data_IF_823611927665
#
_entry.id   IF_823611927665
#
_cell.length_a   1.000
_cell.length_b   1.000
_cell.length_c   1.000
_cell.angle_alpha   90.00
_cell.angle_beta   90.00
_cell.angle_gamma   90.00
#
_symmetry.space_group_name_H-M   'P 1'
#
loop_
_entity.id
_entity.type
_entity.pdbx_description
1 polymer ?
#
# COMPACT_ATOMS: atom_id res chain seq x y z
N UNK A 1 24.37 -34.08 14.26
CA UNK A 1 24.37 -33.03 15.07
C UNK A 1 23.09 -32.00 14.70
N UNK A 2 21.79 -32.39 15.06
CA UNK A 2 20.63 -31.82 14.31
C UNK A 2 20.84 -30.19 14.17
N UNK A 3 21.54 -29.92 12.85
CA UNK A 3 21.31 -27.96 12.85
C UNK A 3 19.85 -27.60 12.51
N UNK A 4 19.09 -27.41 13.31
CA UNK A 4 17.64 -26.79 13.28
C UNK A 4 18.18 -25.07 13.40
N UNK A 5 18.11 -24.55 12.82
CA UNK A 5 18.06 -22.81 12.81
C UNK A 5 17.74 -22.53 14.26
N UNK A 6 18.81 -21.87 15.31
CA UNK A 6 18.50 -21.90 16.67
C UNK A 6 17.40 -20.71 16.38
N UNK A 7 17.00 -19.78 15.50
CA UNK A 7 15.91 -18.68 15.59
C UNK A 7 15.32 -19.12 14.55
N UNK A 8 13.90 -19.32 15.49
CA UNK A 8 12.64 -19.83 14.42
C UNK A 8 13.02 -18.78 12.76
N UNK A 9 12.56 -18.88 11.72
CA UNK A 9 12.15 -18.42 10.50
C UNK A 9 11.02 -18.39 10.20
N UNK A 10 10.43 -17.50 8.94
CA UNK A 10 9.38 -17.43 8.33
C UNK A 10 8.87 -19.07 7.84
N UNK A 11 7.85 -19.44 7.51
CA UNK A 11 8.14 -20.75 7.09
C UNK A 11 7.71 -20.45 5.73
N UNK A 12 8.58 -21.81 4.72
CA UNK A 12 8.10 -21.32 3.51
C UNK A 12 6.78 -22.49 3.28
N UNK A 13 5.97 -21.35 2.47
CA UNK A 13 4.43 -22.61 2.53
C UNK A 13 4.29 -22.66 1.14
N UNK A 14 3.96 -23.35 0.27
CA UNK A 14 3.71 -23.78 -0.99
C UNK A 14 1.96 -23.34 -0.78
N UNK A 15 1.77 -22.57 -1.77
CA UNK A 15 0.09 -22.14 -1.87
C UNK A 15 -0.20 -23.47 -3.51
N UNK A 16 -1.33 -23.88 -2.92
CA UNK A 16 -1.75 -24.81 -4.08
C UNK A 16 -2.78 -24.49 -5.16
N UNK A 17 -2.44 -24.97 -6.33
CA UNK A 17 -3.92 -24.15 -7.41
C UNK A 17 -5.18 -24.21 -6.96
N UNK A 18 -5.77 -25.03 -5.68
CA UNK A 18 -7.33 -24.32 -5.81
C UNK A 18 -6.95 -23.37 -4.95
N UNK A 19 -6.32 -22.88 -3.96
CA UNK A 19 -6.22 -21.30 -3.52
C UNK A 19 -5.95 -20.22 -4.58
N UNK A 20 -5.18 -20.83 -5.40
CA UNK A 20 -4.58 -19.92 -6.79
C UNK A 20 -6.20 -19.26 -7.47
N UNK A 21 -6.93 -20.35 -7.55
CA UNK A 21 -8.23 -20.34 -8.07
C UNK A 21 -9.50 -19.59 -7.41
N UNK A 22 -9.28 -19.67 -6.31
CA UNK A 22 -10.15 -18.81 -5.01
C UNK A 22 -9.44 -17.37 -5.31
N UNK A 23 -8.02 -16.96 -5.20
CA UNK A 23 -7.55 -15.66 -4.88
C UNK A 23 -7.84 -15.11 -6.52
N UNK A 24 -8.15 -15.61 -7.76
CA UNK A 24 -8.39 -15.11 -9.23
C UNK A 24 -9.73 -14.62 -9.03
N UNK A 25 -10.40 -16.29 -8.65
CA UNK A 25 -11.75 -15.25 -8.41
C UNK A 25 -12.29 -14.33 -7.86
N UNK A 26 -11.68 -14.35 -7.20
CA UNK A 26 -12.05 -12.78 -5.84
C UNK A 26 -11.40 -11.92 -6.66
N UNK A 27 -10.39 -11.61 -6.85
CA UNK A 27 -9.44 -10.38 -7.64
C UNK A 27 -10.31 -10.35 -9.17
N UNK A 28 -11.00 -11.07 -9.57
CA UNK A 28 -11.75 -10.47 -11.20
C UNK A 28 -12.89 -10.21 -10.50
N UNK A 29 -13.55 -10.92 -9.65
CA UNK A 29 -14.79 -10.24 -9.38
C UNK A 29 -14.85 -9.08 -8.65
N UNK A 30 -13.91 -8.74 -7.48
CA UNK A 30 -13.81 -7.55 -7.40
C UNK A 30 -13.28 -6.28 -8.33
N UNK A 31 -12.26 -6.19 -9.24
CA UNK A 31 -12.44 -5.34 -10.18
C UNK A 31 -13.29 -5.74 -11.40
N UNK A 32 -14.31 -6.36 -11.78
CA UNK A 32 -15.60 -6.34 -12.19
C UNK A 32 -16.38 -5.69 -11.56
N UNK A 33 -16.60 -5.86 -10.19
CA UNK A 33 -17.83 -5.41 -9.67
C UNK A 33 -16.90 -3.60 -9.90
N UNK A 34 -16.30 -3.14 -8.64
CA UNK A 34 -15.68 -1.88 -8.89
C UNK A 34 -15.38 -1.15 -9.83
N UNK A 35 -15.71 -1.72 -11.56
CA UNK A 35 -15.85 -0.73 -12.76
C UNK A 35 -17.16 -0.69 -13.29
N UNK A 36 -18.25 -1.72 -12.29
CA UNK A 36 -19.59 -1.09 -13.18
C UNK A 36 -19.91 0.61 -12.49
N UNK A 37 -19.52 1.12 -11.71
CA UNK A 37 -20.05 2.73 -11.66
C UNK A 37 -19.20 3.45 -12.61
N UNK A 38 -18.16 2.85 -13.45
CA UNK A 38 -17.35 3.85 -14.63
C UNK A 38 -18.02 3.55 -15.82
N UNK A 39 -18.61 1.92 -15.61
CA UNK A 39 -19.73 1.77 -17.28
C UNK A 39 -20.31 2.44 -17.20
N UNK A 40 -21.63 2.79 -16.06
CA UNK A 40 -22.79 3.19 -15.60
C UNK A 40 -22.20 4.99 -16.30
N UNK A 41 -21.20 5.44 -15.49
CA UNK A 41 -20.58 6.67 -15.90
C UNK A 41 -20.56 7.01 -17.20
N UNK A 42 -19.96 6.25 -17.74
CA UNK A 42 -19.89 6.53 -19.32
C UNK A 42 -20.80 6.62 -19.97
N UNK A 43 -22.18 5.64 -19.83
CA UNK A 43 -23.12 5.23 -21.00
C UNK A 43 -24.60 6.30 -20.29
N UNK A 44 -24.04 7.00 -19.04
CA UNK A 44 -25.31 8.02 -18.59
C UNK A 44 -24.80 9.39 -18.63
N UNK A 45 -23.96 10.12 -19.19
CA UNK A 45 -23.42 11.10 -19.67
C UNK A 45 -24.28 11.54 -20.55
N UNK A 46 -24.84 13.04 -20.64
CA UNK A 46 -25.87 13.52 -21.26
C UNK A 46 -24.73 13.77 -22.56
N UNK A 47 -25.96 14.10 -23.79
CA UNK A 47 -24.95 13.96 -24.91
C UNK A 47 -23.90 15.29 -25.40
N UNK A 48 -24.38 16.18 -24.60
CA UNK A 48 -23.25 17.22 -24.63
C UNK A 48 -22.06 17.63 -23.60
N UNK A 49 -21.91 16.14 -22.55
CA UNK A 49 -20.53 16.30 -21.79
C UNK A 49 -20.08 14.78 -22.23
N UNK A 50 -18.62 14.32 -21.92
CA UNK A 50 -18.14 13.35 -21.72
C UNK A 50 -17.55 13.17 -20.40
N UNK A 51 -17.92 11.56 -20.15
CA UNK A 51 -17.29 11.06 -18.56
C UNK A 51 -15.89 11.26 -19.04
N UNK A 52 -14.91 11.86 -18.02
CA UNK A 52 -13.18 12.06 -17.75
C UNK A 52 -12.53 11.08 -17.66
N UNK A 53 -13.49 9.62 -17.16
CA UNK A 53 -12.74 8.34 -16.66
C UNK A 53 -12.25 8.05 -15.21
N UNK A 54 -12.82 9.18 -14.44
CA UNK A 54 -12.52 8.85 -12.56
C UNK A 54 -13.40 9.37 -12.05
N UNK A 55 -14.08 8.93 -11.33
CA UNK A 55 -15.68 9.26 -10.39
C UNK A 55 -15.17 9.74 -8.89
N UNK A 56 -13.97 10.15 -8.14
CA UNK A 56 -14.18 10.67 -7.07
C UNK A 56 -12.08 11.23 -7.25
N UNK A 57 -12.24 11.57 -6.40
CA UNK A 57 -10.93 12.85 -5.99
C UNK A 57 -10.55 13.47 -7.10
N UNK A 58 -11.42 14.39 -8.09
CA UNK A 58 -11.34 15.36 -9.41
C UNK A 58 -9.96 16.52 -9.03
N UNK A 59 -10.12 17.01 -7.74
CA UNK A 59 -8.25 17.49 -7.61
C UNK A 59 -7.19 17.05 -8.12
N UNK A 60 -7.23 15.71 -7.70
CA UNK A 60 -5.84 14.93 -7.80
C UNK A 60 -5.67 14.48 -9.15
N UNK A 61 -6.89 14.45 -9.72
CA UNK A 61 -7.08 13.57 -11.15
C UNK A 61 -6.99 14.61 -12.11
N UNK A 62 -6.93 16.55 -11.55
CA UNK A 62 -6.54 17.23 -12.31
C UNK A 62 -5.26 17.22 -12.54
N UNK A 63 -4.28 16.94 -11.19
CA UNK A 63 -2.93 16.98 -11.04
C UNK A 63 -2.39 15.48 -12.23
N UNK A 64 -2.81 14.54 -12.10
CA UNK A 64 -2.16 13.41 -12.80
C UNK A 64 -3.08 13.10 -14.14
N UNK A 65 -3.96 14.00 -14.90
CA UNK A 65 -4.01 14.30 -15.90
C UNK A 65 -2.74 15.49 -16.46
N UNK A 66 -2.74 16.12 -15.98
CA UNK A 66 -1.81 17.45 -16.14
C UNK A 66 -0.14 16.89 -16.15
N UNK A 67 0.34 15.83 -15.34
CA UNK A 67 1.56 15.23 -15.33
C UNK A 67 1.28 14.26 -16.95
N UNK A 68 0.50 13.82 -16.80
CA UNK A 68 0.25 12.72 -17.80
C UNK A 68 0.54 13.38 -19.44
N UNK A 69 -0.46 14.37 -19.93
CA UNK A 69 0.21 15.04 -20.72
C UNK A 69 1.43 15.46 -20.86
N UNK A 70 2.07 16.44 -20.02
CA UNK A 70 3.65 17.08 -19.72
C UNK A 70 4.16 15.64 -20.36
N UNK A 71 4.26 14.59 -19.52
CA UNK A 71 5.40 13.21 -19.54
C UNK A 71 5.26 12.82 -20.65
N UNK A 72 4.29 13.05 -21.72
CA UNK A 72 4.24 12.81 -22.95
C UNK A 72 5.06 13.48 -24.09
N UNK A 73 5.70 14.68 -23.79
CA UNK A 73 6.61 15.53 -24.31
C UNK A 73 8.11 15.13 -23.52
N UNK A 74 8.17 15.57 -22.27
CA UNK A 74 9.21 15.62 -21.51
C UNK A 74 9.09 15.05 -20.76
N UNK A 75 10.54 14.60 -20.41
CA UNK A 75 11.06 13.63 -19.39
C UNK A 75 11.72 13.89 -17.51
N UNK A 76 11.57 15.80 -17.87
CA UNK A 76 11.36 16.20 -16.22
C UNK A 76 10.18 17.19 -16.53
N UNK A 77 9.95 17.73 -15.76
CA UNK A 77 8.50 18.94 -15.95
C UNK A 77 8.28 19.71 -14.38
N UNK A 78 8.16 20.64 -14.82
CA UNK A 78 7.41 21.67 -13.53
C UNK A 78 6.77 21.11 -12.34
N UNK A 79 6.54 22.16 -11.35
CA UNK A 79 5.34 21.77 -10.59
C UNK A 79 4.40 22.42 -11.58
N UNK A 80 3.18 21.64 -11.43
CA UNK A 80 1.89 22.47 -11.86
C UNK A 80 0.85 22.46 -10.90
N UNK A 81 1.52 22.57 -9.26
CA UNK A 81 0.34 23.40 -8.39
C UNK A 81 0.58 24.79 -8.19
N UNK A 82 1.40 24.71 -8.88
CA UNK A 82 1.27 26.67 -8.82
C UNK A 82 1.62 27.31 -10.41
N UNK A 83 0.79 28.66 -9.72
CA UNK A 83 1.07 29.27 -12.17
C UNK A 83 2.48 30.45 -11.98
N UNK A 84 3.46 30.28 -10.91
CA UNK A 84 4.39 30.80 -10.94
C UNK A 84 5.50 29.46 -12.09
N UNK A 85 6.22 30.73 -12.87
CA UNK A 85 7.51 29.86 -13.76
C UNK A 85 8.37 29.33 -12.75
N UNK A 86 8.46 28.51 -12.87
CA UNK A 86 9.50 27.39 -11.57
C UNK A 86 10.26 26.02 -12.81
N UNK A 87 11.06 25.82 -12.21
CA UNK A 87 12.41 24.65 -12.97
C UNK A 87 11.65 23.09 -13.39
N UNK A 88 11.79 22.99 -14.27
CA UNK A 88 11.39 21.62 -15.60
C UNK A 88 12.01 20.54 -14.12
N UNK A 89 12.23 19.86 -12.86
CA UNK A 89 13.19 18.74 -12.43
C UNK A 89 12.50 18.07 -11.48
N UNK A 90 10.65 18.04 -11.81
CA UNK A 90 10.43 16.62 -11.27
C UNK A 90 9.80 15.89 -12.15
N UNK A 91 10.16 14.45 -11.53
CA UNK A 91 9.92 13.31 -12.06
C UNK A 91 9.02 12.33 -11.11
N UNK A 92 8.23 11.66 -11.78
CA UNK A 92 7.39 10.52 -10.93
C UNK A 92 7.36 9.41 -12.05
N UNK A 93 7.87 7.73 -11.86
CA UNK A 93 7.98 6.94 -12.49
C UNK A 93 6.35 6.17 -13.23
N UNK A 94 5.54 6.03 -12.76
CA UNK A 94 4.46 5.96 -12.58
C UNK A 94 3.73 6.52 -13.61
N UNK A 95 3.37 8.09 -13.27
CA UNK A 95 3.17 8.91 -14.61
C UNK A 95 3.72 9.12 -15.65
N UNK A 96 5.07 8.83 -15.56
CA UNK A 96 5.79 8.71 -16.76
C UNK A 96 5.46 7.47 -17.56
N UNK A 97 5.76 6.36 -17.14
CA UNK A 97 5.38 5.43 -17.92
C UNK A 97 3.75 5.18 -18.09
N UNK A 98 2.80 5.65 -17.51
CA UNK A 98 1.48 6.09 -17.97
C UNK A 98 1.52 6.41 -19.33
N UNK A 99 2.02 8.18 -19.20
CA UNK A 99 1.97 9.05 -20.59
C UNK A 99 2.67 7.83 -21.61
N UNK A 100 3.41 7.62 -21.75
CA UNK A 100 4.81 6.85 -22.47
C UNK A 100 3.35 5.52 -23.56
N UNK A 101 2.83 5.14 -22.36
CA UNK A 101 2.04 3.98 -23.20
C UNK A 101 0.80 4.58 -23.25
N UNK A 102 0.42 5.57 -23.04
CA UNK A 102 -0.51 7.00 -24.20
C UNK A 102 -0.47 7.31 -25.27
N UNK A 103 0.57 7.71 -25.40
CA UNK A 103 1.83 7.95 -26.37
C UNK A 103 2.07 7.26 -27.55
N UNK A 104 2.46 5.82 -26.66
CA UNK A 104 2.86 4.82 -27.82
C UNK A 104 1.26 3.86 -28.88
N UNK A 105 0.45 3.88 -27.30
CA UNK A 105 -0.69 3.06 -27.90
C UNK A 105 -1.84 4.26 -28.75
N UNK A 106 -1.58 5.85 -28.43
CA UNK A 106 -2.81 6.23 -28.68
C UNK A 106 -4.04 6.53 -27.99
N UNK A 107 -4.06 5.76 -26.57
CA UNK A 107 -4.82 5.86 -25.74
C UNK A 107 -4.90 7.06 -24.89
N UNK A 108 -5.96 7.70 -24.80
CA UNK A 108 -6.88 9.08 -23.71
C UNK A 108 -6.25 8.51 -22.40
N UNK A 109 -5.91 9.46 -21.27
CA UNK A 109 -5.95 9.21 -20.45
C UNK A 109 -7.32 8.37 -19.62
N UNK A 110 -8.42 8.80 -19.81
CA UNK A 110 -9.36 7.96 -18.62
C UNK A 110 -8.70 6.42 -19.46
N UNK A 111 -8.60 5.63 -20.47
CA UNK A 111 -8.26 4.44 -20.79
C UNK A 111 -7.12 4.02 -20.20
N UNK A 112 -6.21 4.57 -20.22
CA UNK A 112 -4.84 4.58 -19.20
C UNK A 112 -5.00 4.22 -17.97
N UNK A 113 -5.78 4.85 -17.26
CA UNK A 113 -6.23 5.09 -15.61
C UNK A 113 -6.56 3.77 -15.94
N UNK A 114 -8.05 3.49 -16.32
CA UNK A 114 -8.60 2.42 -16.15
C UNK A 114 -7.14 1.02 -16.10
N UNK A 115 -6.47 0.87 -17.26
CA UNK A 115 -5.66 -0.30 -17.03
C UNK A 115 -4.69 -0.08 -16.18
N UNK A 116 -4.13 1.24 -15.56
CA UNK A 116 -3.72 1.02 -13.99
C UNK A 116 -4.41 0.85 -13.16
N UNK A 117 -5.61 0.83 -12.79
CA UNK A 117 -6.46 0.57 -11.77
C UNK A 117 -6.92 -0.63 -11.83
N UNK A 118 -6.69 -1.90 -13.02
CA UNK A 118 -6.98 -3.22 -13.04
C UNK A 118 -5.47 -3.84 -12.67
N UNK A 119 -4.31 -3.31 -13.52
CA UNK A 119 -3.23 -4.15 -13.24
C UNK A 119 -2.75 -3.56 -11.75
N UNK A 120 -2.83 -2.63 -11.17
CA UNK A 120 -2.23 -2.55 -9.70
C UNK A 120 -3.45 -2.99 -8.73
N UNK A 121 -4.70 -2.88 -8.94
CA UNK A 121 -5.73 -3.86 -8.37
C UNK A 121 -5.04 -5.23 -8.01
N UNK A 122 -5.01 -6.00 -9.68
CA UNK A 122 -4.80 -7.26 -9.42
C UNK A 122 -3.27 -7.75 -8.88
N UNK A 123 -2.24 -6.68 -9.02
CA UNK A 123 -0.70 -7.06 -8.25
C UNK A 123 -0.97 -6.76 -7.06
N UNK A 124 -2.26 -6.01 -6.36
CA UNK A 124 -2.47 -5.65 -5.10
C UNK A 124 -2.97 -7.00 -4.29
N UNK A 125 -4.24 -7.12 -4.81
CA UNK A 125 -5.18 -8.49 -4.69
C UNK A 125 -3.93 -9.74 -4.56
N UNK A 126 -3.57 -10.42 -5.42
CA UNK A 126 -2.32 -11.11 -5.65
C UNK A 126 -1.38 -11.06 -4.71
N UNK A 127 -0.46 -10.00 -4.20
CA UNK A 127 0.69 -9.96 -3.78
C UNK A 127 -0.02 -10.21 -1.99
N UNK A 128 -1.49 -9.69 -1.68
CA UNK A 128 -1.71 -9.69 -0.54
C UNK A 128 -1.94 -11.28 -0.43
N UNK A 129 -2.29 -12.11 -1.09
CA UNK A 129 -2.95 -13.19 -0.76
C UNK A 129 -1.07 -14.38 -0.82
N UNK A 130 -0.34 -13.83 -1.36
CA UNK A 130 1.00 -14.39 -1.45
C UNK A 130 1.58 -14.06 -0.21
N UNK A 131 1.69 -12.34 0.43
CA UNK A 131 2.54 -12.09 1.70
C UNK A 131 1.32 -12.72 2.75
N UNK A 132 0.26 -12.89 3.22
CA UNK A 132 -0.83 -13.80 3.97
C UNK A 132 -0.51 -14.69 4.25
N UNK A 133 0.13 -15.36 3.26
CA UNK A 133 0.66 -17.08 3.17
C UNK A 133 2.09 -17.14 3.77
N UNK A 134 2.92 -16.11 4.25
CA UNK A 134 3.97 -16.43 4.67
C UNK A 134 3.79 -16.21 6.79
N UNK A 135 2.07 -16.10 6.99
CA UNK A 135 2.07 -16.06 8.54
C UNK A 135 1.45 -17.01 8.89
N UNK A 136 0.49 -18.09 7.90
CA UNK A 136 -0.32 -18.82 8.10
C UNK A 136 -0.19 -20.44 7.77
N UNK A 137 -0.20 -21.61 8.13
CA UNK A 137 0.02 -22.53 7.80
C UNK A 137 -1.27 -23.11 7.14
N UNK A 138 -2.60 -22.61 8.06
CA UNK A 138 -4.00 -23.80 7.77
C UNK A 138 -4.37 -22.54 6.12
N UNK A 139 -5.01 -23.25 5.63
CA UNK A 139 -5.43 -22.68 4.15
C UNK A 139 -6.63 -21.83 4.85
N UNK A 140 -7.46 -22.42 6.03
CA UNK A 140 -8.93 -21.52 5.83
C UNK A 140 -8.26 -19.96 6.46
N UNK A 141 -7.04 -20.25 7.37
CA UNK A 141 -7.24 -18.50 7.73
C UNK A 141 -6.56 -17.98 7.08
N UNK A 142 -5.44 -17.99 5.94
CA UNK A 142 -5.10 -17.87 4.58
C UNK A 142 -6.57 -16.76 3.68
N UNK A 143 -7.26 -17.77 3.84
CA UNK A 143 -8.19 -17.12 3.13
C UNK A 143 -9.14 -16.49 4.01
N UNK A 144 -9.63 -16.80 4.88
CA UNK A 144 -10.50 -15.67 5.64
C UNK A 144 -9.50 -14.59 5.72
N UNK A 145 -7.99 -14.39 6.40
CA UNK A 145 -7.80 -12.93 6.30
C UNK A 145 -7.49 -12.25 4.92
N UNK A 146 -7.52 -13.18 3.71
CA UNK A 146 -7.64 -12.39 1.99
C UNK A 146 -8.66 -11.92 2.41
N UNK A 147 -10.03 -12.26 2.80
CA UNK A 147 -11.17 -11.75 2.87
C UNK A 147 -11.25 -10.64 3.59
N UNK A 148 -10.89 -10.53 4.81
CA UNK A 148 -10.96 -9.66 5.54
C UNK A 148 -9.90 -8.04 5.13
N UNK A 149 -8.95 -8.44 4.07
CA UNK A 149 -7.86 -7.68 3.65
C UNK A 149 -8.83 -7.00 2.31
N UNK A 150 -9.28 -7.79 1.52
CA UNK A 150 -10.06 -7.59 0.37
C UNK A 150 -11.37 -6.75 0.47
N UNK A 151 -12.28 -7.12 1.41
CA UNK A 151 -13.69 -6.62 1.65
C UNK A 151 -13.96 -6.20 2.63
N UNK A 152 -13.01 -6.25 3.45
CA UNK A 152 -12.47 -5.66 4.96
C UNK A 152 -12.98 -3.87 4.45
N UNK A 153 -13.65 -3.25 5.32
CA UNK A 153 -13.83 -1.77 5.33
C UNK A 153 -14.70 -1.09 6.58
N UNK A 154 -14.06 0.08 6.70
CA UNK A 154 -14.58 1.54 7.61
C UNK A 154 -16.13 0.79 8.04
N UNK A 155 -16.76 1.81 9.11
CA UNK A 155 -18.46 1.21 9.10
C UNK A 155 -19.03 2.68 8.91
N UNK A 156 -18.16 3.17 8.17
CA UNK A 156 -18.88 4.90 7.32
C UNK A 156 -20.02 4.39 6.14
N UNK A 157 -19.78 3.35 6.09
CA UNK A 157 -21.07 2.99 5.11
C UNK A 157 -22.56 3.37 6.07
N UNK A 158 -22.14 2.63 7.11
CA UNK A 158 -23.45 2.69 7.83
C UNK A 158 -23.62 4.11 7.98
N UNK A 159 -22.90 4.94 8.56
CA UNK A 159 -23.49 6.10 8.75
C UNK A 159 -23.83 6.68 7.15
N UNK A 160 -22.96 6.59 6.35
CA UNK A 160 -23.54 7.00 4.58
C UNK A 160 -24.94 6.40 4.84
N UNK A 161 -25.08 5.57 4.83
CA UNK A 161 -26.64 5.14 4.76
C UNK A 161 -27.97 5.71 5.61
N UNK A 162 -27.18 6.14 6.96
CA UNK A 162 -28.47 6.26 8.02
C UNK A 162 -28.55 8.53 7.31
N UNK A 163 -27.71 8.72 7.25
CA UNK A 163 -27.33 10.32 6.72
C UNK A 163 -28.01 10.48 5.30
N UNK A 164 -28.48 9.75 4.67
CA UNK A 164 -29.47 9.53 3.53
C UNK A 164 -30.83 9.05 3.66
N UNK A 165 -30.64 7.81 4.48
CA UNK A 165 -32.13 7.35 4.70
C UNK A 165 -33.24 8.05 6.32
N UNK A 166 -32.49 8.04 7.29
CA UNK A 166 -33.10 8.77 8.44
C UNK A 166 -32.63 10.07 8.83
N UNK A 167 -31.16 10.81 8.23
CA UNK A 167 -30.93 11.59 8.83
C UNK A 167 -30.70 13.23 7.71
N UNK A 168 -31.61 12.79 6.84
CA UNK A 168 -31.77 13.21 5.41
C UNK A 168 -30.83 14.63 5.23
N UNK A 169 -29.71 13.72 5.47
CA UNK A 169 -28.31 14.69 5.02
C UNK A 169 -27.61 15.56 5.96
N UNK A 170 -28.04 15.80 7.54
CA UNK A 170 -27.81 16.38 8.49
C UNK A 170 -26.12 15.75 8.59
N UNK A 171 -25.77 14.78 8.76
CA UNK A 171 -24.96 14.04 9.44
C UNK A 171 -23.46 13.90 8.21
N UNK A 172 -22.45 14.71 8.56
CA UNK A 172 -20.77 14.65 7.63
C UNK A 172 -20.49 13.28 7.17
N UNK A 173 -20.07 13.66 6.29
CA UNK A 173 -19.60 12.08 6.00
C UNK A 173 -18.52 11.63 6.42
N UNK A 174 -18.05 10.49 6.64
CA UNK A 174 -16.97 9.87 7.71
C UNK A 174 -16.06 9.77 7.11
N UNK A 175 -14.49 9.69 7.27
CA UNK A 175 -13.36 9.87 6.78
C UNK A 175 -12.95 8.80 6.31
N UNK A 176 -13.75 7.60 6.11
CA UNK A 176 -13.17 6.39 5.67
C UNK A 176 -13.77 6.30 4.62
N UNK A 177 -14.43 7.40 3.52
CA UNK A 177 -14.73 8.05 1.90
C UNK A 177 -13.60 8.82 1.58
N UNK A 178 -12.95 9.66 2.28
CA UNK A 178 -12.02 10.35 2.36
C UNK A 178 -10.49 9.89 2.36
N UNK A 179 -10.26 8.94 3.56
CA UNK A 179 -8.93 7.74 3.47
C UNK A 179 -8.65 6.54 3.02
N UNK A 180 -8.74 6.96 2.21
CA UNK A 180 -8.85 5.36 0.61
C UNK A 180 -8.02 4.52 1.16
N UNK A 181 -6.72 4.65 1.57
CA UNK A 181 -5.27 3.61 1.97
C UNK A 181 -5.98 2.84 3.50
N UNK A 182 -6.76 2.90 4.02
CA UNK A 182 -7.29 2.32 5.17
C UNK A 182 -8.44 1.21 4.87
N UNK A 183 -8.76 1.48 3.29
CA UNK A 183 -9.94 0.96 2.64
C UNK A 183 -9.99 0.25 1.32
N UNK A 184 -9.35 -1.23 1.03
CA UNK A 184 -8.96 -1.59 -0.02
C UNK A 184 -9.63 -1.53 -1.67
N UNK A 185 -10.68 -1.91 -1.14
CA UNK A 185 -12.35 -1.83 -1.78
C UNK A 185 -12.34 -0.21 -2.20
N UNK A 186 -11.81 0.78 -1.48
CA UNK A 186 -12.19 2.26 -1.84
C UNK A 186 -11.11 2.38 -2.89
N UNK A 187 -9.99 1.56 -2.79
CA UNK A 187 -8.88 1.85 -3.36
C UNK A 187 -8.64 0.95 -4.87
N UNK A 188 -9.42 -0.04 -4.71
CA UNK A 188 -9.91 -0.77 -5.90
C UNK A 188 -10.77 0.35 -6.85
N UNK A 189 -11.39 0.96 -5.94
CA UNK A 189 -12.56 1.59 -6.85
C UNK A 189 -11.76 3.17 -7.62
N UNK A 190 -11.07 3.80 -6.81
CA UNK A 190 -10.51 5.08 -7.17
C UNK A 190 -9.24 5.86 -7.11
N UNK A 191 -8.29 4.87 -6.32
CA UNK A 191 -7.19 4.81 -6.19
C UNK A 191 -6.17 3.75 -6.20
N UNK A 192 -5.94 4.14 -7.68
CA UNK A 192 -4.97 2.61 -8.19
C UNK A 192 -3.90 3.26 -7.46
N UNK A 193 -2.90 3.96 -7.53
CA UNK A 193 -1.18 4.07 -6.89
C UNK A 193 -1.17 3.52 -5.61
N UNK A 194 -2.43 4.09 -4.51
CA UNK A 194 -2.14 3.15 -3.20
C UNK A 194 -2.27 1.79 -3.65
N UNK A 195 -2.73 0.98 -4.43
CA UNK A 195 -2.86 -0.15 -4.37
C UNK A 195 -1.64 -0.45 -4.97
N UNK A 196 -0.84 -0.06 -6.02
CA UNK A 196 0.59 -0.31 -6.88
C UNK A 196 1.45 0.06 -5.90
N UNK A 197 1.84 1.14 -4.76
CA UNK A 197 2.33 1.38 -3.88
C UNK A 197 2.62 -0.36 -2.62
N UNK A 198 0.89 -0.34 -2.78
CA UNK A 198 0.50 -1.53 -1.08
C UNK A 198 0.87 -2.87 -2.07
N UNK A 199 1.04 -3.14 -2.97
CA UNK A 199 1.85 -4.34 -3.90
C UNK A 199 3.20 -4.71 -3.41
N UNK A 200 3.88 -3.27 -4.50
CA UNK A 200 5.34 -2.96 -4.20
C UNK A 200 6.03 -3.03 -2.33
N UNK A 201 5.27 -2.86 -1.83
CA UNK A 201 5.41 -2.89 0.11
C UNK A 201 5.02 -4.49 0.46
N UNK A 202 4.37 -4.85 0.49
CA UNK A 202 3.78 -6.50 0.28
C UNK A 202 4.91 -7.67 -0.23
N UNK A 203 5.14 -7.28 -1.03
CA UNK A 203 6.02 -7.79 -2.30
C UNK A 203 7.46 -7.69 -1.89
N UNK A 204 7.94 -6.58 -1.32
CA UNK A 204 9.28 -6.22 -0.76
C UNK A 204 9.39 -6.98 0.81
N UNK A 205 8.14 -6.78 1.58
CA UNK A 205 8.55 -7.65 3.03
C UNK A 205 8.36 -8.94 2.71
N UNK A 206 7.78 -10.04 1.63
CA UNK A 206 7.53 -11.21 1.14
C UNK A 206 9.11 -11.99 0.30
N UNK A 207 10.00 -10.98 -0.30
CA UNK A 207 10.75 -10.95 -0.61
C UNK A 207 12.02 -11.40 0.96
N UNK A 208 12.28 -10.57 1.30
CA UNK A 208 12.70 -10.50 2.39
C UNK A 208 12.71 -11.73 3.19
N UNK A 209 11.78 -12.04 3.53
CA UNK A 209 11.30 -13.66 4.55
C UNK A 209 11.54 -14.51 3.91
N UNK A 210 11.38 -14.78 2.32
CA UNK A 210 11.82 -15.84 1.06
C UNK A 210 13.52 -15.63 1.38
N UNK A 211 14.15 -14.51 1.45
CA UNK A 211 15.14 -14.46 1.49
C UNK A 211 15.98 -14.95 2.83
N UNK A 212 15.35 -14.62 3.90
CA UNK A 212 15.91 -15.22 5.31
C UNK A 212 15.64 -16.69 5.36
N UNK A 213 14.27 -17.30 5.15
CA UNK A 213 13.94 -18.73 5.01
C UNK A 213 14.90 -19.52 4.37
N UNK A 214 15.23 -18.66 3.02
CA UNK A 214 16.56 -19.62 2.32
C UNK A 214 17.76 -19.22 2.74
N UNK A 215 18.23 -18.33 3.47
CA UNK A 215 19.72 -18.21 3.61
C UNK A 215 20.20 -17.33 2.12
N UNK A 216 19.48 -16.59 1.46
CA UNK A 216 19.86 -16.01 0.42
C UNK A 216 19.95 -14.63 0.29
N UNK A 217 20.94 -13.73 -0.22
CA UNK A 217 20.77 -12.62 -0.21
C UNK A 217 20.70 -11.81 -1.72
N UNK A 218 20.13 -12.99 -2.54
CA UNK A 218 19.38 -12.63 -4.49
C UNK A 218 18.24 -11.98 -3.59
N UNK A 219 17.29 -12.26 -2.58
CA UNK A 219 15.90 -12.03 -2.71
C UNK A 219 16.28 -10.24 -2.05
N UNK A 220 17.02 -10.34 -1.08
CA UNK A 220 17.51 -8.49 -0.87
C UNK A 220 17.85 -7.84 -1.96
N UNK A 221 18.23 -8.31 -3.14
CA UNK A 221 18.44 -7.15 -4.44
C UNK A 221 17.02 -7.18 -4.99
N UNK A 222 16.39 -8.54 -5.06
CA UNK A 222 15.15 -8.10 -5.95
C UNK A 222 14.31 -7.25 -5.14
N UNK A 223 14.14 -7.08 -3.60
CA UNK A 223 13.37 -6.25 -2.65
C UNK A 223 14.12 -4.74 -2.74
N UNK A 224 15.23 -4.75 -3.22
CA UNK A 224 15.80 -3.30 -3.23
C UNK A 224 15.37 -2.61 -4.68
N UNK A 225 15.54 -3.47 -5.45
CA UNK A 225 14.88 -3.16 -7.36
C UNK A 225 13.17 -2.80 -6.75
N UNK A 226 12.41 -3.27 -6.01
CA UNK A 226 11.11 -3.32 -6.34
C UNK A 226 11.03 -1.79 -5.54
N UNK A 227 11.75 -1.52 -4.13
CA UNK A 227 11.88 -0.37 -3.19
C UNK A 227 12.49 0.74 -4.16
N UNK A 228 13.53 0.36 -5.11
CA UNK A 228 13.85 1.77 -6.20
C UNK A 228 12.66 2.23 -7.05
N UNK A 229 12.12 1.02 -7.17
CA UNK A 229 10.62 1.16 -8.35
C UNK A 229 9.68 2.22 -7.48
N UNK A 230 9.26 1.72 -5.92
CA UNK A 230 8.56 2.55 -5.19
C UNK A 230 8.95 3.79 -4.95
N UNK A 231 10.22 4.26 -4.69
CA UNK A 231 11.02 5.27 -4.44
C UNK A 231 10.81 6.25 -5.69
N UNK A 232 10.69 5.59 -6.64
CA UNK A 232 10.42 7.27 -7.78
C UNK A 232 8.80 6.75 -7.82
N UNK A 233 7.91 6.84 -7.50
CA UNK A 233 6.50 7.10 -7.89
C UNK A 233 5.93 7.17 -5.98
N UNK A 234 5.98 6.72 -4.90
CA UNK A 234 5.60 6.60 -3.79
C UNK A 234 6.75 7.15 -2.86
N UNK A 235 7.58 8.27 -2.76
CA UNK A 235 8.67 8.27 -1.79
C UNK A 235 8.90 8.21 -0.77
N UNK A 236 8.07 8.43 -0.25
CA UNK A 236 7.72 8.42 1.71
C UNK A 236 7.37 6.95 1.76
N UNK A 237 6.65 5.88 1.35
CA UNK A 237 6.63 4.37 1.65
C UNK A 237 7.65 3.82 1.65
N UNK A 238 9.44 4.68 1.12
CA UNK A 238 10.13 3.56 1.44
C UNK A 238 10.80 4.12 3.02
N UNK A 239 10.30 4.64 3.64
CA UNK A 239 10.08 4.81 5.19
C UNK A 239 9.84 3.29 5.62
N UNK A 240 8.54 2.83 5.25
CA UNK A 240 7.83 2.11 5.71
C UNK A 240 8.47 0.70 5.39
N UNK A 241 9.37 0.97 4.47
CA UNK A 241 10.14 -0.70 3.97
C UNK A 241 11.43 -0.71 4.23
N UNK A 242 11.87 0.43 5.46
CA UNK A 242 13.03 0.85 5.60
C UNK A 242 13.09 0.24 7.59
N UNK A 243 11.87 0.92 7.70
CA UNK A 243 11.92 1.13 9.44
C UNK A 243 11.27 -0.07 9.74
N UNK A 244 10.34 -0.69 9.27
CA UNK A 244 9.72 -1.69 9.69
C UNK A 244 10.89 -2.89 10.14
N UNK A 245 11.39 -3.10 8.94
CA UNK A 245 12.05 -4.61 8.76
C UNK A 245 13.49 -4.04 9.88
N UNK A 246 14.10 -2.82 10.21
CA UNK A 246 14.79 -2.65 10.93
C UNK A 246 14.87 -2.58 12.14
N UNK A 247 13.26 -1.94 12.13
CA UNK A 247 12.61 -2.23 14.35
C UNK A 247 12.71 -4.03 14.06
N UNK A 248 11.83 -4.95 13.54
CA UNK A 248 12.06 -5.59 13.41
C UNK A 248 13.48 -6.82 13.77
N UNK A 249 14.11 -6.58 12.86
CA UNK A 249 15.51 -6.81 13.18
C UNK A 249 16.31 -6.42 14.56
N UNK A 250 16.22 -5.47 15.00
CA UNK A 250 16.34 -4.88 16.04
C UNK A 250 15.90 -5.35 17.75
N UNK A 251 14.67 -5.25 17.50
CA UNK A 251 14.09 -6.61 18.07
C UNK A 251 14.78 -7.86 18.30
N UNK A 252 14.71 -8.37 17.07
CA UNK A 252 15.09 -9.63 17.54
C UNK A 252 16.63 -9.82 17.72
N UNK A 253 17.34 -8.95 17.94
CA UNK A 253 18.63 -9.09 18.19
C UNK A 253 18.42 -8.53 19.34
N UNK A 254 17.83 -7.68 20.06
CA UNK A 254 17.51 -7.84 21.75
C UNK A 254 17.18 -8.51 22.70
N UNK A 255 15.80 -9.08 21.91
CA UNK A 255 15.38 -10.98 22.63
C UNK A 255 15.92 -11.89 22.71
N UNK A 256 17.15 -12.05 21.08
CA UNK A 256 17.33 -13.49 21.29
C UNK A 256 19.22 -12.90 21.37
N UNK A 257 19.85 -11.68 21.81
CA UNK A 257 20.88 -11.68 22.07
C UNK A 257 21.80 -12.17 21.17
N UNK A 258 21.37 -12.85 19.84
CA UNK A 258 22.08 -13.20 18.45
C UNK A 258 22.06 -11.92 17.31
N UNK A 259 23.13 -11.30 17.00
CA UNK A 259 23.17 -10.32 15.95
C UNK A 259 22.36 -10.87 14.38
N UNK A 260 21.18 -10.55 14.24
CA UNK A 260 20.59 -10.93 12.78
C UNK A 260 21.46 -10.87 11.70
N UNK A 261 22.26 -11.30 11.20
CA UNK A 261 23.33 -11.10 10.22
C UNK A 261 22.77 -11.14 9.09
N UNK A 262 21.44 -12.41 8.41
CA UNK A 262 21.05 -12.06 6.90
C UNK A 262 20.16 -10.66 7.15
N UNK A 263 19.39 -9.97 7.99
CA UNK A 263 18.70 -8.78 8.41
C UNK A 263 19.66 -7.44 8.42
N UNK A 264 20.68 -7.50 8.44
CA UNK A 264 21.44 -6.61 8.72
C UNK A 264 21.91 -6.60 6.86
N UNK A 265 22.56 -7.26 6.49
CA UNK A 265 22.96 -7.44 5.25
C UNK A 265 21.84 -6.93 3.91
N UNK A 266 20.87 -7.65 4.11
CA UNK A 266 19.53 -7.31 3.42
C UNK A 266 19.01 -6.02 3.83
N UNK A 267 18.98 -5.60 4.59
CA UNK A 267 18.73 -3.63 4.67
C UNK A 267 19.65 -3.22 3.78
N UNK A 268 20.97 -3.43 4.17
CA UNK A 268 22.40 -2.76 3.97
C UNK A 268 22.26 -2.96 1.99
N UNK A 269 21.35 -3.82 1.50
CA UNK A 269 21.51 -4.03 -0.30
C UNK A 269 20.36 -3.50 -0.48
N UNK A 270 18.70 -3.70 0.29
CA UNK A 270 18.16 -2.60 -0.16
C UNK A 270 17.81 -1.53 -0.02
N UNK A 271 18.58 -0.79 0.90
CA UNK A 271 18.57 0.64 1.25
C UNK A 271 19.64 0.81 -0.04
N UNK A 272 20.85 0.74 -0.02
CA UNK A 272 21.84 1.31 -0.82
C UNK A 272 21.15 1.08 -2.44
N UNK A 273 19.90 0.30 -2.64
CA UNK A 273 19.74 0.11 -4.13
C UNK A 273 18.40 1.03 -4.29
N UNK A 274 17.43 1.70 -3.19
CA UNK A 274 16.54 2.58 -3.12
C UNK A 274 17.28 3.84 -2.58
N UNK A 275 18.17 3.78 -2.50
CA UNK A 275 18.54 5.55 -1.69
C UNK A 275 18.34 6.52 -3.19
N UNK A 276 18.43 6.27 -4.20
CA UNK A 276 18.75 7.17 -5.16
C UNK A 276 17.79 8.40 -5.07
N UNK A 277 16.35 7.55 -5.43
CA UNK A 277 15.41 8.24 -5.56
C UNK A 277 14.52 8.60 -3.95
N UNK A 278 15.11 7.89 -2.86
CA UNK A 278 15.06 8.97 -1.43
C UNK A 278 16.02 10.25 -1.65
N UNK A 279 16.61 10.16 -2.08
CA UNK A 279 17.62 11.16 -2.20
C UNK A 279 17.02 12.36 -3.15
N UNK A 280 16.91 12.26 -4.35
CA UNK A 280 15.95 12.65 -5.26
C UNK A 280 14.72 13.33 -4.70
N UNK A 281 14.14 12.51 -3.74
CA UNK A 281 12.69 13.09 -2.98
C UNK A 281 13.26 14.73 -2.16
N UNK A 282 14.08 13.73 -1.18
CA UNK A 282 14.59 14.93 -0.08
C UNK A 282 15.31 16.59 -1.03
N UNK A 283 15.60 15.99 -1.78
CA UNK A 283 16.78 17.44 -2.76
C UNK A 283 15.53 18.26 -3.19
N UNK A 284 14.21 17.35 -4.03
CA UNK A 284 13.35 18.01 -4.47
C UNK A 284 12.26 19.01 -3.59
N UNK A 285 12.51 18.43 -2.18
CA UNK A 285 11.23 19.23 -1.65
C UNK A 285 11.94 19.97 -0.65
N UNK A 286 13.35 19.70 -0.21
CA UNK A 286 14.37 20.77 0.22
C UNK A 286 15.16 21.83 -0.13
N UNK A 287 15.36 22.15 -1.30
CA UNK A 287 16.47 22.62 -1.72
C UNK A 287 16.02 23.90 -3.22
N UNK A 288 14.59 23.27 -3.59
CA UNK A 288 13.77 23.87 -4.74
C UNK A 288 12.30 24.64 -3.65
N UNK A 289 12.43 26.23 -3.73
CA UNK A 289 11.66 27.02 -3.34
C UNK A 289 10.70 26.54 -3.08
N UNK A 290 10.09 26.44 -4.47
CA UNK A 290 8.56 26.20 -5.18
C UNK A 290 7.75 24.91 -4.52
N UNK A 291 8.82 23.79 -4.57
CA UNK A 291 8.44 22.52 -3.81
C UNK A 291 8.25 22.90 -2.12
N UNK A 292 8.95 23.13 -1.73
CA UNK A 292 9.22 23.74 0.06
C UNK A 292 7.61 24.40 0.35
N UNK A 293 7.43 25.73 -0.65
CA UNK A 293 6.23 26.26 -0.30
C UNK A 293 5.17 25.65 -0.74
N UNK A 294 4.38 25.35 -1.42
CA UNK A 294 3.89 24.46 -2.45
C UNK A 294 3.29 23.16 -1.48
N UNK A 295 4.49 22.35 -1.24
CA UNK A 295 4.46 21.53 0.28
C UNK A 295 3.46 21.86 1.36
N UNK A 296 4.06 23.43 2.04
CA UNK A 296 4.19 24.08 3.12
C UNK A 296 2.10 24.25 2.80
N UNK A 297 2.18 24.96 2.01
CA UNK A 297 0.34 25.24 1.81
C UNK A 297 -0.32 24.10 1.39
N UNK A 298 -0.37 23.00 0.84
CA UNK A 298 -1.12 21.91 1.10
C UNK A 298 -1.09 20.82 2.89
N UNK A 299 0.18 21.41 3.55
CA UNK A 299 0.23 21.10 4.92
C UNK A 299 -0.39 19.81 5.41
N UNK A 300 0.51 18.71 4.32
CA UNK A 300 0.45 17.46 5.67
C UNK A 300 1.38 17.31 6.44
N UNK A 301 1.84 18.25 6.54
CA UNK A 301 2.57 18.37 8.08
C UNK A 301 1.37 18.80 9.36
N UNK A 302 0.22 17.96 9.23
CA UNK A 302 -0.40 17.81 10.02
C UNK A 302 -1.94 16.73 9.94
N UNK A 303 -1.08 15.69 9.00
CA UNK A 303 -1.98 14.24 9.21
C UNK A 303 -2.26 13.88 10.57
N UNK A 304 -3.28 14.54 11.56
CA UNK A 304 -3.27 14.08 12.69
C UNK A 304 -3.94 12.92 12.64
N UNK A 305 -3.70 11.94 13.77
CA UNK A 305 -4.41 10.52 14.14
C UNK A 305 -5.98 11.20 14.15
N UNK A 306 -6.63 10.40 13.71
CA UNK A 306 -8.33 10.49 14.12
C UNK A 306 -8.00 10.47 15.46
N UNK A 307 -9.40 10.89 16.18
CA UNK A 307 -9.90 10.87 17.46
C UNK A 307 -10.41 8.71 17.55
N UNK A 308 -10.05 8.60 18.60
CA UNK A 308 -10.80 6.97 18.18
C UNK A 308 -12.07 6.15 18.49
N UNK A 309 -13.17 7.28 18.31
CA UNK A 309 -14.23 6.77 17.65
C UNK A 309 -14.26 6.73 16.23
N UNK A 310 -13.01 7.74 15.58
CA UNK A 310 -13.26 8.14 13.95
C UNK A 310 -12.41 7.12 13.75
N UNK A 311 -10.98 6.60 14.09
CA UNK A 311 -10.49 5.61 13.79
C UNK A 311 -11.08 3.99 14.33
N UNK A 312 -12.09 4.11 14.57
CA UNK A 312 -13.05 2.74 15.00
C UNK A 312 -13.57 2.71 13.29
N UNK A 313 -14.49 4.05 13.41
CA UNK A 313 -15.01 4.13 11.91
C UNK A 313 -14.57 3.69 11.05
N UNK A 314 -13.36 4.56 10.92
CA UNK A 314 -12.28 4.66 9.72
C UNK A 314 -11.73 3.16 8.87
N UNK A 315 -11.14 1.80 10.00
CA UNK A 315 -10.66 1.04 9.93
C UNK A 315 -11.74 -0.46 10.20
N UNK A 316 -12.68 -0.22 11.20
CA UNK A 316 -14.16 -0.67 11.62
C UNK A 316 -13.59 -2.16 11.77
N UNK A 317 -14.26 -3.42 11.59
CA UNK A 317 -13.77 -4.84 12.36
C UNK A 317 -12.82 -5.21 11.92
N UNK A 318 -11.76 -5.03 11.56
CA UNK A 318 -10.24 -5.20 11.46
C UNK A 318 -9.69 -4.44 12.66
N UNK A 319 -9.78 -3.34 12.75
CA UNK A 319 -9.61 -2.58 14.13
C UNK A 319 -10.07 -3.49 15.41
N UNK A 320 -11.39 -3.87 15.57
CA UNK A 320 -11.71 -4.57 16.29
C UNK A 320 -11.31 -5.75 16.92
N UNK A 321 -10.82 -6.63 15.83
CA UNK A 321 -10.29 -8.17 15.61
C UNK A 321 -8.76 -7.26 16.08
N UNK A 322 -8.14 -6.68 15.84
CA UNK A 322 -6.99 -6.65 16.33
C UNK A 322 -6.71 -5.79 17.77
N UNK A 323 -7.46 -4.99 18.40
CA UNK A 323 -7.93 -4.92 19.43
C UNK A 323 -7.87 -6.41 20.05
N UNK A 324 -8.91 -7.13 19.86
CA UNK A 324 -8.93 -8.37 20.72
C UNK A 324 -7.98 -9.16 20.77
N UNK A 325 -7.39 -9.40 19.20
CA UNK A 325 -6.40 -10.05 19.48
C UNK A 325 -5.02 -9.94 20.35
N UNK A 326 -4.83 -8.44 20.62
CA UNK A 326 -3.74 -7.63 20.88
C UNK A 326 -4.04 -8.08 22.82
N UNK A 327 -5.27 -8.08 23.10
CA UNK A 327 -5.89 -8.60 24.83
C UNK A 327 -5.70 -9.87 24.86
N UNK A 328 -5.70 -10.59 23.80
CA UNK A 328 -5.57 -12.13 23.85
C UNK A 328 -3.92 -12.10 24.09
N UNK A 329 -3.17 -11.61 23.44
CA UNK A 329 -1.74 -11.92 23.50
C UNK A 329 -1.07 -11.52 25.22
N UNK A 330 -1.88 -10.74 25.56
CA UNK A 330 -1.60 -10.18 26.88
C UNK A 330 -1.88 -10.65 27.23
N UNK A 331 -2.76 -11.29 27.99
CA UNK A 331 -3.58 -12.32 28.41
C UNK A 331 -2.15 -13.30 28.70
N UNK A 332 -1.96 -14.02 27.52
CA UNK A 332 -1.47 -15.27 26.99
C UNK A 332 0.02 -15.10 27.81
N UNK A 333 0.81 -13.38 27.48
CA UNK A 333 1.78 -13.18 27.49
C UNK A 333 2.02 -13.29 29.49
N UNK A 334 1.17 -12.76 30.30
CA UNK A 334 1.35 -12.74 31.86
C UNK A 334 1.03 -14.58 31.97
N UNK A 335 0.33 -14.70 31.45
CA UNK A 335 -0.10 -16.43 31.59
C UNK A 335 0.79 -17.86 31.81
N UNK A 336 1.91 -17.75 30.63
CA UNK A 336 2.11 -18.63 29.97
C UNK A 336 4.15 -17.96 29.48
N UNK A 337 4.74 -17.05 30.26
CA UNK A 337 5.81 -16.26 29.50
C UNK A 337 5.96 -15.79 28.31
N UNK A 338 5.98 -14.28 28.19
CA UNK A 338 6.34 -13.34 26.86
C UNK A 338 6.93 -14.14 25.65
N UNK A 339 7.93 -14.91 26.08
CA UNK A 339 9.12 -15.90 25.42
C UNK A 339 8.07 -16.11 23.96
N UNK A 340 7.48 -17.10 24.66
CA UNK A 340 6.49 -17.68 23.62
C UNK A 340 6.37 -16.83 22.53
N UNK A 341 5.93 -15.32 22.87
CA UNK A 341 5.05 -14.47 21.71
C UNK A 341 5.91 -14.06 20.59
N UNK A 342 7.35 -13.79 21.56
CA UNK A 342 8.56 -13.16 20.71
C UNK A 342 9.32 -14.11 20.59
N UNK A 343 9.48 -14.97 20.12
CA UNK A 343 9.78 -16.35 19.48
C UNK A 343 8.56 -16.98 18.16
N UNK A 344 7.97 -16.05 17.98
CA UNK A 344 7.41 -16.23 16.52
C UNK A 344 7.84 -15.14 15.82
N UNK A 345 8.35 -15.27 14.43
CA UNK A 345 8.84 -14.06 13.70
C UNK A 345 8.04 -13.87 13.15
N UNK A 346 6.74 -14.27 12.62
CA UNK A 346 5.41 -13.54 12.17
C UNK A 346 4.94 -12.87 13.02
N UNK A 347 4.58 -12.64 14.09
CA UNK A 347 3.78 -12.15 15.33
C UNK A 347 4.60 -11.11 15.41
N UNK A 348 6.09 -11.44 15.86
CA UNK A 348 6.88 -9.95 16.02
C UNK A 348 6.98 -9.27 14.83
N UNK A 349 7.21 -9.44 13.16
CA UNK A 349 6.63 -8.58 12.79
C UNK A 349 5.67 -7.43 12.35
N UNK A 350 4.76 -8.18 12.43
CA UNK A 350 3.02 -7.29 13.06
C UNK A 350 3.32 -7.01 13.83
N UNK A 351 3.35 -6.98 15.05
CA UNK A 351 3.41 -6.12 16.19
C UNK A 351 4.52 -4.97 15.73
N UNK A 352 5.76 -5.12 15.00
CA UNK A 352 6.42 -3.99 14.79
C UNK A 352 5.90 -2.94 14.27
N UNK A 353 5.18 -3.61 12.92
CA UNK A 353 4.58 -2.95 12.08
C UNK A 353 3.12 -2.32 12.61
N UNK A 354 2.36 -2.50 13.69
CA UNK A 354 1.35 -1.86 14.25
C UNK A 354 2.04 -0.68 15.15
N UNK A 355 3.20 -0.78 16.05
CA UNK A 355 3.79 -0.24 16.76
C UNK A 355 4.01 1.18 15.72
#
# INVERSE_FOLDING_TARGET
MNNQPLIPTFPEIKIDKKEWKFVLLIALGLLVITSFPYIYAAFSAPPDKQFMGFILNVPDHAQYLSWYHAFQTDFLIDNHLTAEENPAIFFNLLWWVLAQVGKVTGLSYPWVYQILRWASGFAFLVMSYWFVSRFFSNTRHRKFTYILITLGSGLGWVLVILKYTFLHGELSNPLDIFIAEGNTFLCLLAYPHFLEAGAFILGIFALLFMGETRDQLRWAVFAGIAAFLLGWQHGYDLLIVWLIPMVYAASRWALTRKFPVYWFKAMLITGSISLPPAIYNLLLTRLDPTWDEVLAQFSNAGVYTPTPPHLLILIGLPLVMAIFAFIVLFIQGIRNKWSQIWENPALLFLLMWFI
#
